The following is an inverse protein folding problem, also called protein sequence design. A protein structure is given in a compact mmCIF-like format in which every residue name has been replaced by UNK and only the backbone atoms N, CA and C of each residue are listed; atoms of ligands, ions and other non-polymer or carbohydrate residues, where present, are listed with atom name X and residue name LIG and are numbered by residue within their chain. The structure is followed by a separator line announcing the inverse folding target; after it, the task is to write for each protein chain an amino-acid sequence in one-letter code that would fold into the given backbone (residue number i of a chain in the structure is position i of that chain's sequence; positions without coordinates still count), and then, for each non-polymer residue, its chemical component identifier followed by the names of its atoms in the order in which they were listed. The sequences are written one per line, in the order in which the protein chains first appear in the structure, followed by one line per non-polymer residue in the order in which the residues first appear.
data_IF_244294929206
#
_entry.id   IF_244294929206
#
_cell.length_a   1.000
_cell.length_b   1.000
_cell.length_c   1.000
_cell.angle_alpha   90.00
_cell.angle_beta   90.00
_cell.angle_gamma   90.00
#
_symmetry.space_group_name_H-M   'P 1'
#
loop_
_entity.id
_entity.type
_entity.pdbx_description
1 polymer ?
#
# COMPACT_ATOMS: atom_id res chain seq x y z
N UNK A 1 -9.90 -27.64 22.85
CA UNK A 1 -9.28 -26.24 22.58
C UNK A 1 -8.37 -26.30 21.85
N UNK A 2 -8.70 -26.00 20.16
CA UNK A 2 -7.34 -25.73 19.82
C UNK A 2 -6.08 -25.17 19.54
N UNK A 3 -5.43 -25.86 19.45
CA UNK A 3 -3.77 -24.81 19.63
C UNK A 3 -3.77 -24.65 18.60
N UNK A 4 -4.04 -23.18 18.86
CA UNK A 4 -3.94 -21.69 17.42
C UNK A 4 -2.47 -21.78 17.34
N UNK A 5 -2.05 -21.94 15.86
CA UNK A 5 -0.59 -21.46 16.12
C UNK A 5 -0.22 -20.28 15.86
N UNK A 6 0.82 -19.30 16.28
CA UNK A 6 1.16 -17.92 16.30
C UNK A 6 1.13 -17.46 14.64
N UNK A 7 1.44 -18.14 13.61
CA UNK A 7 0.85 -17.85 12.04
C UNK A 7 -0.33 -17.56 12.18
N UNK A 8 -1.28 -18.59 12.47
CA UNK A 8 -2.54 -18.43 12.35
C UNK A 8 -3.01 -17.56 13.03
N UNK A 9 -2.85 -17.10 14.46
CA UNK A 9 -3.11 -15.52 15.37
C UNK A 9 -2.26 -14.13 14.36
N UNK A 10 -1.62 -14.09 13.76
CA UNK A 10 -1.14 -13.04 12.75
C UNK A 10 -1.79 -13.35 11.48
N UNK A 11 -2.25 -14.18 10.87
CA UNK A 11 -2.88 -14.33 9.58
C UNK A 11 -4.74 -13.90 10.08
N UNK A 12 -4.87 -14.02 11.23
CA UNK A 12 -6.34 -13.44 11.84
C UNK A 12 -6.09 -11.78 11.99
N UNK A 13 -5.07 -11.83 12.40
CA UNK A 13 -5.00 -10.41 12.45
C UNK A 13 -5.00 -9.17 11.74
N UNK A 14 -4.39 -10.00 11.01
CA UNK A 14 -3.77 -9.31 9.24
C UNK A 14 -5.00 -9.26 8.42
N UNK A 15 -5.96 -10.32 8.42
CA UNK A 15 -6.76 -9.98 7.83
C UNK A 15 -8.33 -9.57 8.02
N UNK A 16 -8.37 -8.90 9.56
CA UNK A 16 -9.13 -8.07 10.04
C UNK A 16 -8.94 -6.78 9.87
N UNK A 17 -7.28 -6.06 9.59
CA UNK A 17 -6.84 -4.70 9.37
C UNK A 17 -8.01 -4.35 8.06
N UNK A 18 -8.54 -2.90 8.18
CA UNK A 18 -9.87 -2.12 7.51
C UNK A 18 -9.08 -2.23 6.04
N UNK A 19 -7.89 -2.60 5.33
CA UNK A 19 -7.27 -2.69 4.32
C UNK A 19 -6.57 -3.92 3.78
N UNK A 20 -7.54 -5.11 4.23
CA UNK A 20 -6.95 -6.56 4.14
C UNK A 20 -7.24 -6.60 2.33
N UNK A 21 -7.12 -7.34 1.54
CA UNK A 21 -7.39 -7.75 0.11
C UNK A 21 -8.91 -7.66 -0.03
N UNK A 22 -9.54 -8.83 0.74
CA UNK A 22 -11.07 -9.14 0.40
C UNK A 22 -11.79 -8.24 1.15
N UNK A 23 -11.50 -7.47 2.05
CA UNK A 23 -12.17 -5.88 2.47
C UNK A 23 -11.72 -4.49 1.29
N UNK A 24 -10.91 -4.99 0.90
CA UNK A 24 -10.50 -3.37 -0.63
C UNK A 24 -11.43 -3.88 -1.72
N UNK A 25 -11.61 -5.04 -2.03
CA UNK A 25 -12.11 -6.04 -3.09
C UNK A 25 -14.00 -5.62 -2.70
N UNK A 26 -14.24 -6.08 -2.01
CA UNK A 26 -15.39 -5.97 -1.71
C UNK A 26 -16.54 -4.07 -1.39
N UNK A 27 -15.14 -3.55 -1.10
CA UNK A 27 -15.04 -1.71 -0.98
C UNK A 27 -15.32 -1.14 -2.83
N UNK A 28 -14.37 -1.96 -3.57
CA UNK A 28 -14.27 -1.53 -5.03
C UNK A 28 -15.48 -2.07 -6.15
N UNK A 29 -16.10 -3.23 -5.13
CA UNK A 29 -16.74 -3.88 -5.95
C UNK A 29 -17.87 -2.74 -5.92
N UNK A 30 -18.72 -2.67 -4.79
CA UNK A 30 -19.64 -1.58 -4.16
C UNK A 30 -19.26 -0.49 -5.41
N UNK A 31 -18.47 0.23 -5.72
CA UNK A 31 -18.03 1.60 -6.36
C UNK A 31 -18.29 1.23 -7.61
N UNK A 32 -18.26 -0.16 -8.29
CA UNK A 32 -18.62 -0.34 -9.73
C UNK A 32 -17.46 -0.27 -10.35
N UNK A 33 -16.23 -0.62 -9.16
CA UNK A 33 -14.62 -0.70 -10.21
C UNK A 33 -14.69 -1.88 -10.77
N UNK A 34 -13.63 -2.15 -11.82
CA UNK A 34 -13.14 -3.27 -12.13
C UNK A 34 -11.91 -3.40 -11.85
N UNK A 35 -11.96 -4.58 -11.13
CA UNK A 35 -10.76 -4.73 -10.01
C UNK A 35 -9.63 -5.73 -11.09
N UNK A 36 -10.02 -5.37 -12.27
CA UNK A 36 -8.88 -6.00 -13.24
C UNK A 36 -8.10 -4.52 -14.13
N UNK A 37 -8.70 -3.38 -13.83
CA UNK A 37 -8.00 -2.17 -14.25
C UNK A 37 -7.97 -1.51 -12.93
N UNK A 38 -7.12 -1.79 -11.98
CA UNK A 38 -7.48 -0.78 -10.58
C UNK A 38 -5.94 0.30 -10.70
N UNK A 39 -6.22 1.79 -10.59
CA UNK A 39 -5.30 2.19 -10.40
C UNK A 39 -5.32 2.50 -8.57
N UNK A 40 -3.79 3.45 -8.98
CA UNK A 40 -3.67 4.49 -7.65
C UNK A 40 -4.56 4.92 -7.05
N UNK A 41 -5.02 6.06 -8.27
CA UNK A 41 -5.80 7.14 -7.70
C UNK A 41 -7.20 6.24 -7.03
N UNK A 42 -7.45 5.29 -7.52
CA UNK A 42 -8.58 4.41 -6.84
C UNK A 42 -8.34 3.86 -5.41
N UNK A 43 -7.38 3.47 -5.51
CA UNK A 43 -6.87 2.50 -4.26
C UNK A 43 -6.71 3.03 -2.97
N UNK A 44 -6.07 4.38 -3.12
CA UNK A 44 -5.63 5.17 -2.49
C UNK A 44 -7.14 5.90 -1.36
N UNK A 45 -8.39 5.57 -1.79
CA UNK A 45 -9.09 5.73 -1.23
C UNK A 45 -9.78 4.70 -0.14
N UNK A 46 -9.36 3.78 -0.05
CA UNK A 46 -9.49 2.40 0.58
C UNK A 46 -8.39 2.06 1.38
N UNK A 47 -6.90 3.00 0.87
CA UNK A 47 -5.70 3.03 1.67
C UNK A 47 -5.80 3.83 3.37
N UNK A 48 -5.84 3.23 4.11
CA UNK A 48 -5.56 4.18 5.33
C UNK A 48 -4.20 4.30 6.14
N UNK A 49 -3.34 4.09 5.03
CA UNK A 49 -2.07 4.37 5.58
C UNK A 49 -1.23 5.51 4.79
N UNK A 50 -2.51 5.79 3.61
CA UNK A 50 -2.39 7.33 2.85
C UNK A 50 -2.59 8.34 3.17
N UNK A 51 -2.34 8.93 4.74
CA UNK A 51 -2.30 10.56 5.35
C UNK A 51 -2.17 11.46 4.59
N UNK A 52 -3.67 11.94 4.05
CA UNK A 52 -3.36 13.25 3.50
C UNK A 52 -3.09 13.34 2.06
N UNK A 53 -3.44 12.16 1.48
CA UNK A 53 -3.17 11.68 -0.06
C UNK A 53 -1.85 12.03 -0.99
N UNK A 54 -2.11 12.16 -2.12
CA UNK A 54 -1.03 12.60 -2.62
C UNK A 54 0.12 13.95 -2.18
N UNK A 55 -0.80 15.14 -1.95
CA UNK A 55 -0.15 16.51 -1.61
C UNK A 55 0.87 16.27 -0.38
N UNK A 56 0.68 15.27 0.47
CA UNK A 56 1.19 14.73 1.68
C UNK A 56 2.71 14.01 1.03
N UNK A 57 2.36 13.35 0.06
CA UNK A 57 3.79 12.24 -0.69
C UNK A 57 4.74 13.74 -1.16
N UNK A 58 4.10 14.55 -1.92
CA UNK A 58 4.58 15.90 -2.66
C UNK A 58 5.19 16.89 -1.93
N UNK A 59 4.78 17.09 -0.69
CA UNK A 59 5.39 17.71 0.23
C UNK A 59 6.75 17.00 1.22
N UNK A 60 6.68 15.91 1.39
CA UNK A 60 7.40 14.93 1.93
C UNK A 60 8.99 14.72 0.53
N UNK A 61 8.57 14.50 -0.73
CA UNK A 61 9.52 14.58 -1.50
C UNK A 61 10.06 16.15 -1.49
N UNK A 62 9.24 17.03 -1.42
CA UNK A 62 9.71 18.58 -1.93
C UNK A 62 10.66 18.28 -0.42
N UNK A 63 10.79 18.51 0.77
CA UNK A 63 11.51 19.00 1.94
C UNK A 63 12.28 17.82 2.29
N UNK A 64 12.17 16.87 1.58
CA UNK A 64 13.26 15.17 1.51
C UNK A 64 14.12 15.72 0.57
N UNK A 65 13.89 16.85 -0.34
CA UNK A 65 14.84 16.98 -1.66
C UNK A 65 14.78 15.90 -3.01
N UNK A 66 13.82 15.11 -2.22
CA UNK A 66 13.93 13.64 -3.67
C UNK A 66 13.31 13.85 -4.78
N UNK A 67 14.28 13.52 -5.78
CA UNK A 67 13.86 14.06 -7.25
C UNK A 67 14.20 12.99 -8.20
N UNK A 68 14.03 12.71 -9.27
CA UNK A 68 14.15 11.37 -9.95
C UNK A 68 15.71 11.18 -10.57
N UNK A 69 16.64 11.71 -9.91
CA UNK A 69 18.00 11.32 -9.22
C UNK A 69 18.16 10.41 -8.40
N UNK A 70 16.97 10.57 -7.43
CA UNK A 70 17.41 9.49 -6.14
C UNK A 70 16.87 8.25 -6.13
N UNK A 71 17.23 7.04 -5.47
CA UNK A 71 16.52 5.80 -5.22
C UNK A 71 15.93 6.20 -3.83
N UNK A 72 14.93 5.71 -3.57
CA UNK A 72 13.98 5.56 -2.56
C UNK A 72 13.45 4.05 -2.23
N UNK A 73 13.86 3.82 -1.18
CA UNK A 73 12.60 2.89 -0.50
C UNK A 73 11.73 3.24 -0.37
N UNK A 74 10.59 3.03 -0.35
CA UNK A 74 9.08 3.05 0.08
C UNK A 74 8.92 2.00 1.32
N UNK A 75 8.96 2.11 2.63
CA UNK A 75 8.51 0.95 3.40
C UNK A 75 7.16 1.37 4.03
N UNK A 76 6.34 0.35 3.81
CA UNK A 76 4.89 0.74 4.35
C UNK A 76 3.90 1.02 3.61
N UNK A 77 4.02 1.12 2.32
CA UNK A 77 3.73 2.37 1.46
C UNK A 77 1.92 2.10 0.69
N UNK A 78 1.32 1.19 1.69
CA UNK A 78 0.06 0.72 1.64
C UNK A 78 -0.40 0.01 0.77
N UNK A 79 -1.45 0.58 0.32
CA UNK A 79 -2.46 0.02 -0.97
C UNK A 79 -2.23 0.89 -2.83
N UNK A 80 -0.95 0.53 -3.53
CA UNK A 80 -0.88 1.30 -5.04
C UNK A 80 0.13 1.89 -4.45
N UNK A 81 1.36 2.09 -3.53
CA UNK A 81 2.21 3.04 -3.43
C UNK A 81 1.99 4.48 -4.12
N UNK A 82 3.26 5.04 -3.88
CA UNK A 82 3.17 6.42 -4.35
C UNK A 82 3.00 6.27 -5.51
N UNK A 83 2.13 7.53 -6.24
CA UNK A 83 2.20 7.51 -7.73
C UNK A 83 3.52 8.52 -8.15
N UNK A 84 4.44 7.47 -8.73
CA UNK A 84 5.72 8.05 -9.70
C UNK A 84 5.74 9.47 -9.56
N UNK A 85 6.61 9.93 -8.54
CA UNK A 85 7.67 10.79 -9.05
C UNK A 85 9.03 9.98 -9.03
N UNK A 86 9.01 9.25 -10.07
CA UNK A 86 10.22 8.39 -10.75
C UNK A 86 10.49 7.67 -9.80
N UNK A 87 10.18 7.46 -8.30
CA UNK A 87 10.94 6.75 -7.53
C UNK A 87 10.80 4.89 -8.03
N UNK A 88 12.22 4.50 -7.98
CA UNK A 88 12.11 3.01 -8.23
C UNK A 88 11.69 2.35 -6.98
N UNK A 89 10.37 1.57 -6.69
CA UNK A 89 10.07 1.00 -5.75
C UNK A 89 10.79 -0.37 -6.22
N UNK A 90 11.63 -0.58 -5.35
CA UNK A 90 11.92 -1.76 -5.05
C UNK A 90 11.34 -2.70 -4.33
N UNK A 91 10.64 -3.81 -4.56
CA UNK A 91 9.87 -4.75 -3.41
C UNK A 91 11.48 -5.55 -2.62
N UNK A 92 10.74 -5.64 -1.73
CA UNK A 92 11.21 -6.63 -0.52
C UNK A 92 12.33 -7.93 -1.60
N UNK A 93 12.11 -8.70 -2.07
CA UNK A 93 12.33 -8.91 -2.86
C UNK A 93 13.80 -8.63 -3.97
N UNK A 94 12.96 -7.96 -4.51
CA UNK A 94 14.31 -7.26 -5.21
C UNK A 94 15.44 -6.80 -4.26
N UNK A 95 15.09 -6.72 -3.36
CA UNK A 95 16.25 -6.02 -2.18
C UNK A 95 16.86 -7.56 -1.49
N UNK A 96 16.77 -9.12 -1.51
CA UNK A 96 16.77 -9.91 -0.85
C UNK A 96 16.53 -9.48 0.42
N UNK A 97 15.34 -8.97 1.06
CA UNK A 97 15.27 -8.88 2.20
C UNK A 97 14.00 -9.95 2.94
N UNK A 98 13.66 -10.46 1.56
CA UNK A 98 12.86 -12.16 1.96
C UNK A 98 13.26 -12.80 1.19
#
# INVERSE_FOLDING_TARGET
MANTTHSELVNVFYNTHPISESQVLDKLAQTGADPSTLTVELLQHHDQDHFGGLPATDALAHHGKINELKHVLDLCCGLGGPPVISLITMDAESLGLI
#
